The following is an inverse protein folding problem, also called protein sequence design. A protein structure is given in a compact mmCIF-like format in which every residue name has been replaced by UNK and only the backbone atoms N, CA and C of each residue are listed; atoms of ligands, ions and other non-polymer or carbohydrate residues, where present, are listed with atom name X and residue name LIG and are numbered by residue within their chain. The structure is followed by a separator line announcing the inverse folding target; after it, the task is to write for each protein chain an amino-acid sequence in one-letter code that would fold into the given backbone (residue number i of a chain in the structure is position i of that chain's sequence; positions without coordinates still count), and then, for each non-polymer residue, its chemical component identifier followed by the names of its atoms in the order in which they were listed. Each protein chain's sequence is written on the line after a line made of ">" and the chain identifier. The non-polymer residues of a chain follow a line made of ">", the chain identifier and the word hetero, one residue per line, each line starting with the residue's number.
data_IF_170706175331
#
_entry.id   IF_170706175331
#
_cell.length_a   1.000
_cell.length_b   1.000
_cell.length_c   1.000
_cell.angle_alpha   90.00
_cell.angle_beta   90.00
_cell.angle_gamma   90.00
#
_symmetry.space_group_name_H-M   'P 1'
#
loop_
_entity.id
_entity.type
_entity.pdbx_description
1 polymer ?
#
# COMPACT_ATOMS: atom_id res chain seq x y z
N UNK A 1 0.18 17.77 10.43
CA UNK A 1 1.05 17.10 11.37
C UNK A 1 1.67 15.64 9.87
N UNK A 2 3.07 15.78 10.09
CA UNK A 2 4.01 15.14 9.63
C UNK A 2 3.97 13.29 9.17
N UNK A 3 3.05 12.41 8.70
CA UNK A 3 2.91 10.88 8.47
C UNK A 3 4.57 10.41 7.80
N UNK A 4 5.06 9.24 8.87
CA UNK A 4 6.00 8.53 8.18
C UNK A 4 5.53 7.19 8.01
N UNK A 5 6.21 6.21 7.43
CA UNK A 5 6.19 4.77 7.69
C UNK A 5 6.10 4.12 8.90
N UNK A 6 6.49 4.69 10.11
CA UNK A 6 6.22 4.10 11.75
C UNK A 6 4.79 4.50 12.52
N UNK A 7 4.27 5.62 11.40
CA UNK A 7 2.78 6.43 11.75
C UNK A 7 1.56 5.79 10.96
N UNK A 8 2.15 4.50 10.33
CA UNK A 8 1.01 3.97 9.70
C UNK A 8 0.15 2.74 10.70
N UNK A 9 0.94 2.66 11.78
CA UNK A 9 0.50 1.15 12.26
C UNK A 9 -1.02 1.47 13.14
N UNK A 10 -1.77 1.34 13.19
CA UNK A 10 -3.16 1.25 14.49
C UNK A 10 -2.68 0.87 15.31
N UNK A 11 -3.64 1.59 17.01
CA UNK A 11 -3.43 1.35 17.95
C UNK A 11 -2.94 -0.24 18.39
N UNK A 12 -2.36 -0.02 19.19
CA UNK A 12 -1.79 -1.88 19.44
C UNK A 12 -0.97 -2.70 18.69
N UNK A 13 -0.14 -1.77 18.27
CA UNK A 13 0.96 -1.73 16.87
C UNK A 13 -0.22 -2.83 15.61
N UNK A 14 -1.02 -3.03 15.29
CA UNK A 14 -2.06 -3.68 14.59
C UNK A 14 -1.40 -3.02 12.83
N UNK A 15 -1.13 -3.85 11.70
CA UNK A 15 -0.37 -2.81 10.72
C UNK A 15 -1.49 -2.76 10.06
N UNK A 16 -1.49 -1.16 9.39
CA UNK A 16 -2.31 -0.67 8.24
C UNK A 16 -2.97 -1.90 7.23
N UNK A 17 -4.01 -1.59 6.69
CA UNK A 17 -4.55 -2.77 5.37
C UNK A 17 -3.55 -2.71 4.58
N UNK A 18 -2.60 -1.59 4.00
CA UNK A 18 -1.34 -1.22 3.12
C UNK A 18 -0.43 -2.23 3.87
N UNK A 19 -0.25 -1.98 4.97
CA UNK A 19 1.11 -2.86 5.58
C UNK A 19 0.94 -4.46 5.22
N UNK A 20 -0.25 -4.77 5.80
CA UNK A 20 -0.75 -6.18 5.68
C UNK A 20 -1.22 -7.02 4.51
N UNK A 21 -1.53 -6.20 3.56
CA UNK A 21 -1.15 -6.19 1.80
C UNK A 21 -0.07 -6.82 1.45
N UNK A 22 0.85 -6.11 1.67
CA UNK A 22 2.15 -5.65 1.00
C UNK A 22 2.91 -7.22 1.67
N UNK A 23 2.74 -7.35 3.19
CA UNK A 23 3.22 -8.78 3.63
C UNK A 23 2.37 -9.81 2.69
N UNK A 24 1.17 -10.08 2.55
CA UNK A 24 0.20 -11.01 2.02
C UNK A 24 1.00 -10.89 1.10
N UNK A 25 0.78 -10.22 -0.28
CA UNK A 25 1.39 -10.38 -1.47
C UNK A 25 2.47 -10.34 -1.64
N UNK A 26 3.55 -10.56 -0.93
CA UNK A 26 4.77 -10.68 -1.13
C UNK A 26 5.28 -9.65 -1.85
N UNK A 27 4.62 -8.61 -1.41
CA UNK A 27 4.71 -7.09 -2.17
C UNK A 27 6.51 -6.46 -1.56
N UNK A 28 6.83 -7.10 -0.83
CA UNK A 28 8.38 -6.86 -0.44
C UNK A 28 9.44 -7.87 -0.65
N UNK A 29 10.50 -7.90 -0.60
CA UNK A 29 11.93 -8.67 0.15
C UNK A 29 12.68 -7.95 1.17
N UNK A 30 13.67 -7.44 0.54
CA UNK A 30 14.65 -6.41 1.21
C UNK A 30 14.29 -5.29 2.28
N UNK A 31 12.72 -5.11 1.66
CA UNK A 31 12.34 -4.00 2.83
C UNK A 31 12.71 -2.58 2.29
N UNK A 32 13.99 -2.20 1.36
CA UNK A 32 14.36 -1.02 1.39
C UNK A 32 13.48 0.29 1.02
N UNK A 33 12.96 0.24 0.36
CA UNK A 33 11.87 0.71 -0.59
C UNK A 33 10.51 0.79 -0.20
N UNK A 34 10.43 -0.13 0.79
CA UNK A 34 8.62 -0.66 1.34
C UNK A 34 7.98 0.67 1.96
N UNK A 35 9.19 1.24 2.87
CA UNK A 35 8.52 2.57 3.31
C UNK A 35 7.99 3.70 2.21
N UNK A 36 8.57 4.30 1.40
CA UNK A 36 8.30 5.17 0.53
C UNK A 36 7.50 4.55 -0.24
N UNK A 37 7.08 3.41 -0.65
CA UNK A 37 6.15 2.37 -1.94
C UNK A 37 4.64 2.78 -0.99
N UNK A 38 4.59 2.11 0.17
CA UNK A 38 3.82 2.22 1.34
C UNK A 38 3.13 3.60 1.46
N UNK A 39 3.96 4.46 1.33
CA UNK A 39 3.45 6.14 1.44
C UNK A 39 3.00 6.29 0.20
N UNK A 40 3.67 6.75 -0.71
CA UNK A 40 2.82 6.64 -2.27
C UNK A 40 1.62 5.77 -2.33
N UNK A 41 1.56 4.84 -2.00
CA UNK A 41 0.19 3.94 -2.14
C UNK A 41 -0.62 4.15 -1.34
N UNK A 42 -0.52 4.92 -0.03
CA UNK A 42 -1.21 5.40 0.71
C UNK A 42 -2.19 6.72 1.01
N UNK A 43 -1.38 7.73 -0.15
CA UNK A 43 -1.43 9.13 -1.02
C UNK A 43 -2.59 8.33 -2.12
N UNK A 44 -1.95 7.89 -2.92
CA UNK A 44 -2.68 7.52 -4.57
C UNK A 44 -4.01 7.14 -3.78
N UNK A 45 -4.12 6.05 -2.87
CA UNK A 45 -5.71 5.20 -2.80
C UNK A 45 -6.48 6.29 -1.58
N UNK A 46 -5.93 7.61 -1.15
CA UNK A 46 -7.01 8.32 -0.53
C UNK A 46 -7.32 9.21 -1.54
N UNK A 47 -6.48 9.45 -2.95
CA UNK A 47 -7.04 10.69 -4.00
C UNK A 47 -8.06 9.27 -4.87
N UNK A 48 -7.85 8.04 -5.63
CA UNK A 48 -8.27 7.15 -5.59
C UNK A 48 -8.56 5.55 -5.24
N UNK A 49 -10.02 5.79 -4.81
CA UNK A 49 -9.91 4.47 -3.99
C UNK A 49 -9.44 3.22 -4.69
N UNK A 50 -10.16 3.13 -5.90
CA UNK A 50 -10.32 1.68 -6.71
C UNK A 50 -9.42 1.76 -7.72
N UNK A 51 -8.13 2.31 -7.50
CA UNK A 51 -7.59 2.42 -9.31
C UNK A 51 -6.94 1.23 -10.02
N UNK A 52 -7.12 1.42 -11.20
CA UNK A 52 -6.73 0.37 -12.32
C UNK A 52 -5.29 -0.20 -12.02
N UNK A 53 -4.77 -0.90 -12.44
CA UNK A 53 -3.38 -1.51 -12.84
C UNK A 53 -2.68 -0.52 -13.18
N UNK A 54 -3.00 -0.12 -14.38
CA UNK A 54 -2.46 0.80 -15.41
C UNK A 54 -2.29 2.31 -14.47
N UNK A 55 -3.05 2.79 -13.92
CA UNK A 55 -3.08 3.72 -12.54
C UNK A 55 -1.62 3.50 -11.39
N UNK A 56 -2.00 2.29 -10.98
CA UNK A 56 -1.12 1.65 -9.31
C UNK A 56 0.46 1.97 -10.20
N UNK A 57 0.93 1.51 -11.63
CA UNK A 57 1.71 1.25 -12.45
C UNK A 57 2.25 2.82 -12.62
N UNK A 58 1.73 3.30 -12.83
CA UNK A 58 1.82 4.91 -13.63
C UNK A 58 2.38 5.37 -12.05
N UNK A 59 1.87 5.56 -11.44
CA UNK A 59 1.65 6.32 -9.87
C UNK A 59 2.90 5.94 -8.80
N UNK A 60 3.24 4.43 -9.19
CA UNK A 60 4.75 4.16 -9.19
C UNK A 60 5.75 3.74 -9.64
N UNK A 61 5.82 4.83 -10.55
CA UNK A 61 6.60 4.96 -11.65
C UNK A 61 8.37 5.27 -10.81
N UNK A 62 7.79 6.18 -9.58
CA UNK A 62 8.70 7.18 -9.20
C UNK A 62 9.75 6.18 -7.89
N UNK A 63 8.63 5.47 -7.89
CA UNK A 63 9.66 4.48 -6.33
C UNK A 63 10.05 3.07 -7.50
N UNK A 64 11.39 3.45 -6.94
CA UNK A 64 11.96 2.06 -7.95
C UNK A 64 12.29 0.78 -7.03
N UNK A 65 11.86 -0.09 -6.87
CA UNK A 65 12.07 -1.18 -6.37
C UNK A 65 12.89 -2.19 -7.26
N UNK A 66 14.32 -2.93 -6.76
CA UNK A 66 15.13 -4.02 -7.28
C UNK A 66 14.77 -5.53 -7.08
N UNK A 67 13.92 -5.72 -5.54
CA UNK A 67 13.66 -7.34 -5.46
C UNK A 67 12.52 -7.87 -6.27
N UNK A 68 11.11 -7.09 -6.53
CA UNK A 68 10.21 -8.07 -6.18
C UNK A 68 9.69 -7.69 -7.89
N UNK A 69 10.03 -6.76 -8.93
CA UNK A 69 9.71 -6.62 -10.09
C UNK A 69 8.14 -6.30 -10.51
N UNK A 70 7.81 -5.73 -8.93
CA UNK A 70 6.49 -4.94 -8.89
C UNK A 70 5.18 -5.68 -8.93
N UNK A 71 5.69 -6.47 -9.72
CA UNK A 71 3.86 -7.12 -9.73
C UNK A 71 3.23 -8.04 -8.70
N UNK A 72 4.26 -7.95 -7.40
CA UNK A 72 3.66 -8.28 -6.23
C UNK A 72 3.05 -7.20 -5.50
N UNK A 73 3.88 -5.75 -5.83
CA UNK A 73 3.73 -5.00 -5.28
C UNK A 73 2.36 -3.87 -5.67
N UNK A 74 1.72 -4.53 -7.17
CA UNK A 74 0.87 -4.08 -7.89
C UNK A 74 -0.53 -4.72 -6.94
N UNK A 75 -0.54 -6.10 -6.82
CA UNK A 75 -1.23 -7.29 -6.70
C UNK A 75 -1.47 -6.90 -4.63
N UNK A 76 -0.18 -6.21 -3.90
CA UNK A 76 -0.73 -6.04 -2.61
C UNK A 76 -1.38 -4.45 -2.90
N UNK A 77 -1.64 -3.58 -4.09
CA UNK A 77 -2.46 -2.35 -3.87
C UNK A 77 -3.52 -2.99 -4.06
N UNK A 78 -3.78 -3.50 -4.92
CA UNK A 78 -5.76 -3.66 -5.48
C UNK A 78 -6.05 -4.72 -4.22
N UNK A 79 -4.99 -5.49 -3.25
CA UNK A 79 -5.49 -6.21 -2.03
C UNK A 79 -5.87 -4.85 -0.78
N UNK A 80 -5.22 -3.93 -0.53
CA UNK A 80 -5.40 -2.55 0.23
C UNK A 80 -6.76 -2.03 -0.14
N UNK A 81 -6.81 -1.71 -1.73
CA UNK A 81 -7.96 -1.01 -1.52
C UNK A 81 -9.54 -1.94 -1.66
N UNK A 82 -9.32 -3.05 -1.56
CA UNK A 82 -10.02 -3.89 -1.73
C UNK A 82 -10.44 -3.69 0.26
N UNK A 83 -9.48 -3.88 1.20
CA UNK A 83 -9.47 -3.74 2.29
C UNK A 83 -10.29 -2.41 2.63
N UNK A 84 -9.76 -1.55 2.44
CA UNK A 84 -9.77 0.04 2.67
C UNK A 84 -11.07 0.22 2.61
N UNK A 85 -11.97 -0.28 1.46
CA UNK A 85 -12.93 -0.24 0.80
C UNK A 85 -14.10 -0.63 1.93
N UNK A 86 -13.92 -2.05 2.72
CA UNK A 86 -14.67 -2.75 2.93
C UNK A 86 -14.94 -2.14 4.85
N UNK A 87 -13.76 -1.41 5.01
CA UNK A 87 -13.88 -1.05 6.47
C UNK A 87 -14.58 0.73 6.51
N UNK A 88 -14.23 1.18 5.17
CA UNK A 88 -15.40 2.11 4.69
C UNK A 88 -16.59 1.86 5.27
N UNK A 89 -17.14 0.66 4.74
CA UNK A 89 -18.77 0.18 4.42
C UNK A 89 -19.21 -0.57 5.97
N UNK A 90 -18.43 -0.91 6.70
CA UNK A 90 -18.24 -1.02 8.20
C UNK A 90 -18.96 -0.38 8.73
N UNK A 91 -18.40 0.77 8.78
CA UNK A 91 -18.63 2.25 9.47
C UNK A 91 -19.85 2.81 9.52
N UNK A 92 -20.85 2.67 7.91
CA UNK A 92 -21.52 3.21 7.29
C UNK A 92 -23.21 2.52 8.42
#
# INVERSE_FOLDING_TARGET
>A
ALTTIEGMAGTNSELHPIQQAFQEKHGLQCGFCTPGIIMSVHAMLHENPNPTEEEIRHELSGNLCRCTGYQNIVEAVKLAAERLHASHMEVE
#
